data_IF_125263478283
#
_entry.id   IF_125263478283
#
_cell.length_a   1.000
_cell.length_b   1.000
_cell.length_c   1.000
_cell.angle_alpha   90.00
_cell.angle_beta   90.00
_cell.angle_gamma   90.00
#
_symmetry.space_group_name_H-M   'P 1'
#
loop_
_entity.id
_entity.type
_entity.pdbx_description
1 polymer ?
#
# COMPACT_ATOMS: atom_id res chain seq x y z
N UNK A 1 28.11 -44.51 6.33
CA UNK A 1 27.59 -43.91 5.79
C UNK A 1 27.46 -42.33 5.79
N UNK A 2 27.77 -42.28 3.87
CA UNK A 2 27.77 -40.54 3.37
C UNK A 2 28.13 -39.20 4.39
N UNK A 3 29.52 -39.00 3.77
CA UNK A 3 29.92 -37.93 2.55
C UNK A 3 28.54 -37.11 2.05
N UNK A 4 28.75 -35.87 2.52
CA UNK A 4 29.98 -34.63 1.75
C UNK A 4 29.90 -33.25 2.50
N UNK A 5 31.01 -32.70 2.49
CA UNK A 5 31.84 -32.22 1.72
C UNK A 5 31.03 -30.93 1.56
N UNK A 6 31.13 -29.57 2.26
CA UNK A 6 30.98 -28.36 1.87
C UNK A 6 32.30 -27.52 1.34
N UNK A 7 31.82 -27.72 0.36
CA UNK A 7 32.94 -26.47 -0.44
C UNK A 7 32.42 -24.97 -0.47
N UNK A 8 33.60 -24.52 0.08
CA UNK A 8 33.83 -23.32 0.47
C UNK A 8 34.60 -22.76 -0.96
N UNK A 9 33.30 -22.15 -1.67
CA UNK A 9 34.05 -21.01 -2.77
C UNK A 9 33.93 -19.76 -2.74
N UNK A 10 35.55 -19.47 -1.98
CA UNK A 10 35.55 -17.66 -1.95
C UNK A 10 35.89 -17.23 -3.84
N UNK A 11 34.72 -16.14 -3.88
CA UNK A 11 35.31 -16.01 -5.18
C UNK A 11 36.15 -14.52 -4.69
N UNK A 12 37.07 -13.90 -5.19
CA UNK A 12 37.51 -13.01 -5.18
C UNK A 12 36.50 -11.26 -6.51
N UNK A 13 37.17 -10.43 -5.59
CA UNK A 13 36.83 -9.29 -6.40
C UNK A 13 37.46 -8.84 -7.61
N UNK A 14 36.85 -8.65 -8.85
CA UNK A 14 37.44 -8.09 -9.79
C UNK A 14 36.67 -6.05 -10.13
N UNK A 15 36.83 -5.42 -9.98
CA UNK A 15 36.76 -4.19 -10.29
C UNK A 15 36.22 -3.87 -11.97
N UNK A 16 35.71 -3.53 -12.12
CA UNK A 16 35.33 -3.12 -14.00
C UNK A 16 34.23 -1.79 -13.78
N UNK A 17 34.55 -0.47 -13.58
CA UNK A 17 33.88 0.47 -13.86
C UNK A 17 33.14 0.71 -15.27
N UNK A 18 32.32 0.46 -15.40
CA UNK A 18 31.67 1.37 -16.69
C UNK A 18 30.03 0.68 -16.36
N UNK A 19 28.65 1.67 -16.08
CA UNK A 19 27.76 1.96 -16.16
C UNK A 19 26.75 0.93 -16.14
N UNK A 20 26.14 0.93 -14.86
CA UNK A 20 24.80 0.11 -14.24
C UNK A 20 24.83 0.51 -12.82
N UNK A 21 23.13 0.71 -12.95
CA UNK A 21 22.72 0.58 -11.78
C UNK A 21 22.80 -0.20 -11.14
N UNK A 22 23.30 -0.59 -9.62
CA UNK A 22 23.38 -1.88 -9.13
C UNK A 22 22.04 -1.75 -8.40
N UNK A 23 21.11 -2.20 -8.86
CA UNK A 23 19.72 -2.87 -8.27
C UNK A 23 20.29 -4.00 -7.51
N UNK A 24 20.48 -3.73 -6.32
CA UNK A 24 20.59 -5.03 -5.52
C UNK A 24 19.63 -6.35 -5.22
N UNK A 25 19.35 -6.74 -6.34
CA UNK A 25 18.31 -7.96 -6.02
C UNK A 25 18.70 -8.97 -4.93
N UNK A 26 18.01 -8.58 -3.77
CA UNK A 26 18.18 -9.90 -2.93
C UNK A 26 17.02 -11.13 -3.13
N UNK A 27 18.40 -12.25 -4.06
CA UNK A 27 17.65 -13.44 -4.11
C UNK A 27 16.81 -13.60 -2.58
N UNK A 28 15.45 -13.65 -2.68
CA UNK A 28 14.79 -14.24 -1.49
C UNK A 28 14.53 -15.75 -2.06
N UNK A 29 14.93 -16.61 -0.88
CA UNK A 29 14.60 -18.10 -0.85
C UNK A 29 13.62 -18.35 -1.49
N UNK A 30 13.52 -19.46 -2.00
CA UNK A 30 11.75 -20.05 -2.96
C UNK A 30 11.41 -20.89 -1.49
N UNK A 31 10.36 -19.97 -1.14
CA UNK A 31 9.50 -20.39 -0.19
C UNK A 31 8.02 -19.83 -0.73
N UNK A 32 7.19 -20.46 -0.94
CA UNK A 32 5.98 -20.04 -1.72
C UNK A 32 5.28 -18.96 -1.26
N UNK A 33 5.21 -17.61 -1.37
CA UNK A 33 4.44 -16.46 -1.25
C UNK A 33 3.99 -15.98 -2.09
N UNK A 34 2.59 -16.53 -2.32
CA UNK A 34 1.82 -15.88 -3.15
C UNK A 34 1.62 -14.46 -2.89
N UNK A 35 1.85 -13.58 -4.27
CA UNK A 35 1.97 -12.37 -4.41
C UNK A 35 0.65 -12.19 -4.16
N UNK A 36 0.10 -11.36 -3.00
CA UNK A 36 -1.07 -11.17 -2.54
C UNK A 36 -2.03 -10.12 -3.98
N UNK A 37 -2.89 -11.02 -4.09
CA UNK A 37 -3.72 -10.54 -5.52
C UNK A 37 -4.12 -8.74 -4.74
N UNK A 38 -4.03 -7.82 -5.91
CA UNK A 38 -4.13 -6.94 -5.83
C UNK A 38 -5.31 -6.39 -6.66
N UNK A 39 -6.46 -7.21 -6.17
CA UNK A 39 -7.44 -6.65 -6.33
C UNK A 39 -8.60 -6.31 -5.09
N UNK A 40 -9.71 -5.80 -5.57
CA UNK A 40 -10.79 -5.05 -4.65
C UNK A 40 -11.06 -6.37 -3.87
N UNK A 41 -11.52 -7.55 -4.72
CA UNK A 41 -12.46 -8.51 -4.28
C UNK A 41 -11.64 -9.56 -2.96
N UNK A 42 -9.94 -9.43 -3.45
CA UNK A 42 -9.01 -9.51 -2.16
C UNK A 42 -8.76 -8.70 -0.73
N UNK A 43 -9.07 -7.47 -1.35
CA UNK A 43 -9.01 -6.59 -0.34
C UNK A 43 -9.76 -6.52 1.02
N UNK A 44 -11.32 -7.06 0.00
CA UNK A 44 -12.72 -6.74 0.80
C UNK A 44 -12.24 -8.01 1.42
N UNK A 45 -11.88 -9.44 1.29
CA UNK A 45 -12.25 -10.49 1.89
C UNK A 45 -11.27 -10.64 3.20
N UNK A 46 -10.03 -9.99 3.17
CA UNK A 46 -9.17 -8.87 4.24
C UNK A 46 -9.85 -8.63 4.91
N UNK A 47 -10.65 -7.55 4.58
CA UNK A 47 -11.39 -6.69 5.42
C UNK A 47 -12.60 -7.52 6.14
N UNK A 48 -13.08 -8.13 5.74
CA UNK A 48 -14.42 -8.98 6.67
C UNK A 48 -13.61 -9.76 7.27
N UNK A 49 -12.42 -10.48 7.19
CA UNK A 49 -11.79 -11.15 8.29
C UNK A 49 -11.34 -10.35 9.30
N UNK A 50 -11.34 -8.96 9.25
CA UNK A 50 -11.25 -8.23 10.34
C UNK A 50 -12.94 -7.81 11.39
N UNK A 51 -13.71 -8.01 10.67
CA UNK A 51 -14.92 -7.87 11.78
C UNK A 51 -14.85 -8.26 12.91
N UNK A 52 -15.16 -7.76 14.07
CA UNK A 52 -15.84 -8.44 15.61
C UNK A 52 -14.19 -8.84 15.86
N UNK A 53 -13.02 -7.98 15.37
CA UNK A 53 -11.65 -8.84 15.81
C UNK A 53 -11.33 -7.96 16.87
N UNK A 54 -10.34 -8.23 18.09
CA UNK A 54 -9.72 -7.41 18.53
C UNK A 54 -8.22 -6.90 17.61
N UNK A 55 -8.16 -5.34 17.04
CA UNK A 55 -7.37 -4.95 16.41
C UNK A 55 -6.36 -4.74 17.51
N UNK A 56 -4.85 -4.83 17.22
CA UNK A 56 -3.68 -4.76 17.88
C UNK A 56 -2.95 -3.37 16.62
N UNK A 57 -2.17 -2.50 17.51
CA UNK A 57 -1.66 -1.83 16.60
C UNK A 57 -0.01 -1.13 17.21
N UNK A 58 0.71 -1.67 16.14
CA UNK A 58 2.91 -1.44 16.61
C UNK A 58 2.94 0.76 15.73
N UNK A 59 1.94 1.08 15.03
CA UNK A 59 2.47 2.33 14.83
C UNK A 59 1.81 4.17 15.82
N UNK A 60 1.96 4.56 15.41
CA UNK A 60 1.00 5.89 15.74
C UNK A 60 -0.13 6.20 15.32
N UNK A 61 -0.72 5.64 14.29
CA UNK A 61 -1.99 5.45 13.95
C UNK A 61 -2.87 4.29 14.66
N UNK A 62 -4.09 4.94 15.48
CA UNK A 62 -4.67 3.81 15.59
C UNK A 62 -5.88 2.92 14.97
N UNK A 63 -6.29 1.92 14.63
CA UNK A 63 -6.98 0.88 13.11
C UNK A 63 -8.25 2.25 12.89
N UNK A 64 -8.86 2.66 13.67
CA UNK A 64 -9.85 3.70 13.18
C UNK A 64 -9.45 4.74 11.75
N UNK A 65 -7.77 5.18 13.08
CA UNK A 65 -7.40 6.55 12.07
C UNK A 65 -7.05 5.61 10.65
N UNK A 66 -6.27 4.58 10.80
CA UNK A 66 -5.65 3.53 9.41
C UNK A 66 -6.82 3.58 8.40
N UNK A 67 -7.84 3.54 9.07
CA UNK A 67 -8.97 2.75 7.87
C UNK A 67 -9.68 3.81 7.39
N UNK A 68 -9.88 5.32 8.09
CA UNK A 68 -10.19 6.41 7.69
C UNK A 68 -9.63 7.08 6.67
N UNK A 69 -8.05 7.15 7.14
CA UNK A 69 -7.08 7.52 5.93
C UNK A 69 -7.09 6.90 4.75
N UNK A 70 -7.15 5.93 4.80
CA UNK A 70 -7.16 4.08 3.38
C UNK A 70 -8.14 4.74 2.67
N UNK A 71 -9.98 5.15 3.17
CA UNK A 71 -11.00 5.77 2.54
C UNK A 71 -11.26 6.47 2.56
N UNK A 72 -10.41 7.82 2.55
CA UNK A 72 -9.84 8.89 2.04
C UNK A 72 -9.43 8.84 0.58
N UNK A 73 -8.22 8.11 0.57
CA UNK A 73 -7.50 7.63 -0.38
C UNK A 73 -8.22 7.22 -1.89
N UNK A 74 -9.27 6.40 -1.05
CA UNK A 74 -10.03 5.76 -2.38
C UNK A 74 -11.30 6.78 -2.94
N UNK A 75 -11.66 7.46 -2.25
CA UNK A 75 -12.63 8.52 -1.82
C UNK A 75 -12.06 9.49 -2.96
N UNK A 76 -10.92 10.25 -2.67
CA UNK A 76 -10.22 11.02 -3.55
C UNK A 76 -10.05 10.83 -4.73
N UNK A 77 -9.96 9.30 -5.49
CA UNK A 77 -9.28 8.54 -6.34
C UNK A 77 -10.95 9.25 -7.67
N UNK A 78 -12.50 9.52 -6.40
CA UNK A 78 -13.54 9.32 -7.46
C UNK A 78 -14.01 11.32 -7.41
N UNK A 79 -13.34 12.32 -6.18
CA UNK A 79 -14.16 12.95 -6.18
C UNK A 79 -12.66 13.99 -5.93
N UNK A 80 -11.95 14.05 -6.47
CA UNK A 80 -10.27 14.69 -6.72
C UNK A 80 -9.63 14.88 -5.11
N UNK A 81 -8.27 14.61 -4.78
CA UNK A 81 -7.62 15.14 -4.07
C UNK A 81 -7.15 16.54 -3.57
N UNK A 82 -7.34 16.68 -2.67
CA UNK A 82 -6.97 18.22 -2.20
C UNK A 82 -5.90 18.86 -2.50
N UNK A 83 -4.56 18.13 -2.24
CA UNK A 83 -3.88 19.20 -3.12
C UNK A 83 -2.54 18.31 -3.94
N UNK A 84 -2.38 18.81 -5.11
CA UNK A 84 -1.35 17.71 -5.76
C UNK A 84 0.32 17.86 -5.59
N UNK A 85 1.30 17.38 -5.65
CA UNK A 85 2.36 17.90 -6.24
C UNK A 85 2.60 17.98 -7.66
N UNK A 86 3.69 19.07 -7.78
CA UNK A 86 3.76 19.53 -9.58
C UNK A 86 3.55 18.34 -10.67
N UNK A 87 3.36 19.05 -11.64
CA UNK A 87 2.89 18.11 -12.77
C UNK A 87 3.88 17.84 -13.68
N UNK A 88 5.23 18.05 -13.02
CA UNK A 88 6.56 17.65 -13.21
C UNK A 88 6.78 16.77 -12.75
N UNK A 89 6.32 16.56 -11.33
CA UNK A 89 6.77 15.28 -10.53
C UNK A 89 5.70 14.15 -10.66
N UNK A 90 4.52 14.19 -11.14
CA UNK A 90 3.39 13.67 -11.25
C UNK A 90 4.15 12.64 -12.55
N UNK A 91 4.70 13.54 -13.71
CA UNK A 91 4.98 12.71 -15.12
C UNK A 91 6.31 12.08 -14.85
N UNK A 92 7.25 12.12 -13.75
CA UNK A 92 7.91 11.99 -13.94
C UNK A 92 8.64 11.26 -12.65
N UNK A 93 9.41 11.51 -11.59
CA UNK A 93 9.67 10.64 -10.62
C UNK A 93 8.05 9.68 -9.87
N UNK A 94 7.28 10.66 -9.89
CA UNK A 94 5.69 10.18 -9.34
C UNK A 94 5.29 8.98 -10.15
N UNK A 95 5.27 8.80 -11.57
CA UNK A 95 4.95 8.04 -12.51
C UNK A 95 5.82 6.76 -12.33
N UNK A 96 7.49 7.52 -12.35
CA UNK A 96 8.52 6.19 -12.02
C UNK A 96 7.81 5.24 -10.51
N UNK A 97 7.75 6.03 -9.50
CA UNK A 97 7.96 5.53 -8.47
C UNK A 97 6.62 4.52 -8.17
N UNK A 98 5.37 4.53 -9.22
CA UNK A 98 4.49 4.02 -9.14
C UNK A 98 4.56 2.57 -10.06
N UNK A 99 5.81 3.12 -11.21
CA UNK A 99 5.55 1.97 -11.59
C UNK A 99 6.86 0.31 -11.29
N UNK A 100 7.49 1.23 -10.20
CA UNK A 100 8.46 0.05 -9.54
C UNK A 100 7.62 -1.00 -8.54
N UNK A 101 6.66 -0.01 -8.04
CA UNK A 101 5.65 -0.39 -7.00
C UNK A 101 4.43 -1.39 -7.40
N UNK A 102 3.88 -1.25 -8.93
CA UNK A 102 3.23 -2.05 -9.43
C UNK A 102 4.15 -2.75 -9.85
N UNK A 103 4.94 -3.39 -10.08
CA UNK A 103 6.00 -4.28 -10.52
C UNK A 103 6.51 -5.03 -9.60
N UNK A 104 6.66 -4.68 -8.07
CA UNK A 104 6.50 -4.98 -7.24
C UNK A 104 5.55 -5.88 -6.32
N UNK A 105 4.41 -5.23 -6.55
CA UNK A 105 3.36 -5.56 -5.98
C UNK A 105 3.16 -5.16 -4.67
N UNK A 106 3.66 -3.80 -4.25
CA UNK A 106 3.97 -3.30 -3.14
C UNK A 106 4.33 -2.25 -2.96
N UNK A 107 3.82 -1.21 -2.12
CA UNK A 107 4.24 0.08 -1.88
C UNK A 107 4.88 0.17 -0.90
N UNK A 108 5.80 1.14 -0.64
CA UNK A 108 6.27 1.55 1.22
C UNK A 108 6.01 2.88 0.89
N UNK A 109 5.43 3.57 2.13
CA UNK A 109 5.35 5.24 2.41
C UNK A 109 5.36 5.37 4.04
N UNK A 110 5.45 6.18 4.57
CA UNK A 110 5.26 7.00 5.67
C UNK A 110 4.12 6.58 6.62
N UNK A 111 3.61 5.53 7.00
CA UNK A 111 2.24 5.14 7.47
C UNK A 111 1.68 6.11 8.18
N UNK A 112 2.06 7.25 9.24
CA UNK A 112 1.86 8.11 9.51
C UNK A 112 1.52 9.72 9.20
N UNK A 113 1.74 9.37 7.65
CA UNK A 113 1.41 11.02 6.43
C UNK A 113 0.11 10.77 6.19
N UNK A 114 -0.25 12.15 6.34
CA UNK A 114 -1.52 12.69 5.99
C UNK A 114 -2.03 12.41 4.47
N UNK A 115 -2.62 13.04 3.73
CA UNK A 115 -3.22 13.04 2.39
C UNK A 115 -3.14 14.76 2.24
N UNK A 116 -2.20 14.82 1.37
CA UNK A 116 -1.92 16.46 1.12
C UNK A 116 -3.34 17.43 1.36
N UNK A 117 -3.39 18.40 1.66
CA UNK A 117 -4.65 18.84 2.01
C UNK A 117 -6.24 18.95 2.33
N UNK A 118 -5.95 17.32 2.88
CA UNK A 118 -7.16 16.32 3.14
C UNK A 118 -7.26 17.29 4.61
N UNK A 119 -9.12 16.87 5.17
CA UNK A 119 -9.01 17.44 6.08
C UNK A 119 -8.63 16.54 7.58
N UNK A 120 -8.16 17.00 8.43
CA UNK A 120 -7.26 16.40 9.99
C UNK A 120 -8.40 15.22 10.72
N UNK A 121 -7.87 13.85 10.79
CA UNK A 121 -8.48 12.84 11.09
C UNK A 121 -8.15 13.16 12.64
N UNK A 122 -9.71 13.86 12.61
CA UNK A 122 -9.45 13.96 14.32
C UNK A 122 -10.42 12.27 15.22
N UNK A 123 -9.58 11.55 15.15
CA UNK A 123 -10.04 10.54 16.30
C UNK A 123 -8.63 10.35 17.07
N UNK A 124 -9.34 10.12 18.43
CA UNK A 124 -8.71 10.23 19.42
C UNK A 124 -7.89 8.68 19.52
N UNK A 125 -6.60 8.17 19.88
CA UNK A 125 -5.73 7.43 20.61
C UNK A 125 -6.53 6.09 21.36
N UNK A 126 -7.69 6.33 21.83
CA UNK A 126 -8.65 5.39 22.84
C UNK A 126 -9.80 5.34 22.23
N UNK A 127 -10.00 5.55 21.01
CA UNK A 127 -10.69 5.25 19.93
C UNK A 127 -11.58 3.93 19.98
N UNK A 128 -12.94 3.68 20.53
CA UNK A 128 -13.93 3.41 21.24
C UNK A 128 -14.08 1.95 19.77
N UNK A 129 -14.17 0.25 20.23
CA UNK A 129 -14.56 -0.40 19.13
C UNK A 129 -15.23 0.04 18.04
N UNK A 130 -16.58 0.78 18.67
CA UNK A 130 -17.65 1.26 17.69
C UNK A 130 -17.08 2.09 16.51
N UNK A 131 -15.97 3.03 17.04
CA UNK A 131 -15.04 3.65 15.78
C UNK A 131 -14.31 3.00 15.15
N UNK A 132 -14.02 2.43 15.87
CA UNK A 132 -13.03 1.32 14.54
C UNK A 132 -13.64 0.80 13.56
N UNK A 133 -15.11 -0.10 13.82
CA UNK A 133 -16.19 -0.94 12.83
C UNK A 133 -17.12 0.48 12.10
N UNK A 134 -17.09 1.46 12.23
CA UNK A 134 -17.71 2.52 11.75
C UNK A 134 -16.08 3.30 10.68
N UNK A 135 -15.07 3.00 10.47
CA UNK A 135 -13.87 3.65 10.08
C UNK A 135 -13.65 2.05 9.24
N UNK A 136 -13.64 1.18 9.72
CA UNK A 136 -13.80 -0.44 8.57
C UNK A 136 -14.93 -0.14 7.57
N UNK A 137 -16.47 -0.04 8.34
CA UNK A 137 -17.15 -0.32 7.65
C UNK A 137 -17.13 0.56 6.28
N UNK A 138 -16.36 2.69 6.79
CA UNK A 138 -16.24 3.23 6.00
C UNK A 138 -15.13 2.60 4.69
N UNK A 139 -13.95 2.41 4.87
CA UNK A 139 -13.37 1.54 4.00
C UNK A 139 -14.22 0.42 2.79
N UNK A 140 -14.18 -0.39 3.52
CA UNK A 140 -15.16 -1.67 2.55
C UNK A 140 -16.02 -0.70 1.42
N UNK A 141 -16.97 0.77 1.91
CA UNK A 141 -17.90 0.94 1.40
C UNK A 141 -16.99 1.59 0.59
N UNK A 142 -15.71 2.17 0.44
CA UNK A 142 -15.14 3.43 -0.49
C UNK A 142 -14.50 2.13 -1.75
N UNK A 143 -14.10 1.16 -1.42
CA UNK A 143 -13.65 -0.32 -2.08
C UNK A 143 -14.75 -0.39 -2.95
N UNK A 144 -15.97 -0.11 -2.36
CA UNK A 144 -17.26 -0.45 -3.19
C UNK A 144 -18.02 0.25 -4.08
N UNK A 145 -17.77 1.43 -3.84
CA UNK A 145 -17.78 2.94 -4.45
C UNK A 145 -16.98 2.66 -5.50
N UNK A 146 -16.01 2.86 -5.35
CA UNK A 146 -14.91 2.60 -6.36
C UNK A 146 -15.14 1.67 -7.59
N UNK A 147 -15.50 0.29 -6.75
CA UNK A 147 -15.48 -1.22 -7.97
C UNK A 147 -16.50 -0.11 -8.96
N UNK A 148 -17.63 -0.06 -8.35
CA UNK A 148 -18.82 0.52 -9.02
C UNK A 148 -18.53 2.01 -9.63
N UNK A 149 -17.72 2.91 -9.69
CA UNK A 149 -17.91 4.08 -10.10
C UNK A 149 -17.59 3.64 -12.03
N UNK A 150 -18.46 4.24 -12.35
CA UNK A 150 -18.28 4.60 -13.87
C UNK A 150 -17.99 5.96 -14.43
N UNK A 151 -17.80 7.07 -13.67
CA UNK A 151 -17.54 8.24 -13.99
C UNK A 151 -15.43 7.76 -14.14
N UNK A 152 -14.99 9.55 -14.71
CA UNK A 152 -13.48 9.51 -15.13
C UNK A 152 -12.96 9.54 -13.40
N UNK A 153 -12.16 9.22 -13.02
CA UNK A 153 -11.10 9.13 -12.40
C UNK A 153 -10.15 9.97 -12.05
N UNK A 154 -10.28 10.81 -11.17
CA UNK A 154 -9.57 11.74 -10.92
C UNK A 154 -8.04 11.71 -10.71
N UNK A 155 -6.97 12.72 -11.37
CA UNK A 155 -5.71 11.85 -11.29
C UNK A 155 -5.15 11.93 -10.08
N UNK A 156 -4.24 11.20 -9.50
CA UNK A 156 -3.21 10.57 -8.18
C UNK A 156 -2.79 11.78 -7.76
N UNK A 157 -2.58 12.46 -6.52
CA UNK A 157 -1.97 13.19 -6.20
C UNK A 157 -0.47 13.40 -6.20
N UNK A 158 0.14 12.58 -6.11
CA UNK A 158 1.99 12.04 -6.38
C UNK A 158 2.07 11.58 -7.80
N UNK A 159 0.65 10.26 -8.43
CA UNK A 159 1.11 9.73 -9.53
C UNK A 159 1.00 9.65 -10.96
N UNK A 160 -0.04 11.21 -10.93
CA UNK A 160 -0.64 11.40 -12.17
C UNK A 160 -1.84 10.63 -12.38
N UNK A 161 -1.90 10.59 -13.98
CA UNK A 161 -3.49 10.13 -14.24
C UNK A 161 -2.73 8.30 -14.12
N UNK A 162 -4.21 7.82 -13.32
CA UNK A 162 -4.32 6.12 -12.88
C UNK A 162 -5.34 5.84 -14.20
N UNK A 163 -5.31 4.74 -14.76
CA UNK A 163 -6.32 3.46 -15.54
C UNK A 163 -7.09 3.42 -13.72
N UNK A 164 -8.68 2.85 -14.21
CA UNK A 164 -9.35 1.88 -12.96
C UNK A 164 -8.37 0.71 -12.78
N UNK A 165 -7.60 0.12 -13.33
CA UNK A 165 -7.12 -0.90 -12.94
C UNK A 165 -5.49 -1.07 -12.11
N UNK A 166 -4.81 0.15 -12.58
CA UNK A 166 -3.99 0.91 -12.00
C UNK A 166 -4.45 1.34 -10.49
N UNK A 167 -5.41 2.29 -10.22
CA UNK A 167 -5.89 2.81 -9.38
C UNK A 167 -6.63 1.36 -8.34
N UNK A 168 -6.86 0.63 -9.04
CA UNK A 168 -6.93 -0.93 -8.26
C UNK A 168 -5.93 -1.16 -7.09
N UNK A 169 -4.84 -1.61 -7.86
CA UNK A 169 -3.57 -1.92 -7.43
C UNK A 169 -2.94 -0.62 -6.57
N UNK A 170 -2.80 0.58 -6.65
CA UNK A 170 -2.32 1.47 -6.39
C UNK A 170 -3.20 1.07 -4.49
N UNK A 171 -4.58 1.33 -4.65
CA UNK A 171 -5.42 0.85 -3.42
C UNK A 171 -5.08 0.34 -2.58
N UNK A 172 -4.98 -0.56 -3.09
CA UNK A 172 -5.05 -2.01 -2.65
C UNK A 172 -3.37 -2.50 -1.66
N UNK A 173 -2.40 -2.13 -2.57
CA UNK A 173 -0.95 -1.92 -2.18
C UNK A 173 -0.79 -0.66 -1.11
N UNK A 174 -1.62 0.35 -1.33
CA UNK A 174 -1.67 1.40 -0.15
C UNK A 174 -2.35 0.45 1.24
N UNK A 175 -3.76 0.02 1.21
CA UNK A 175 -4.06 -0.44 2.45
C UNK A 175 -2.72 -1.43 2.85
N UNK A 176 -2.79 -2.65 2.26
CA UNK A 176 -1.58 -3.63 2.14
C UNK A 176 -0.65 -2.89 3.54
N UNK A 177 0.36 -1.80 2.81
CA UNK A 177 1.79 -1.44 3.53
C UNK A 177 0.64 -0.61 4.63
N UNK A 178 -0.35 0.10 5.21
CA UNK A 178 -0.85 0.59 6.37
C UNK A 178 -1.31 -1.15 7.57
N UNK A 179 -1.35 -2.46 6.69
CA UNK A 179 -1.82 -3.72 7.61
C UNK A 179 -0.71 -3.72 8.62
N UNK A 180 0.61 -3.76 7.80
CA UNK A 180 2.28 -4.06 8.57
C UNK A 180 2.03 -3.46 9.86
N UNK A 181 1.51 -2.56 10.40
CA UNK A 181 1.49 -2.09 11.57
C UNK A 181 0.45 -2.83 12.59
N UNK A 182 -0.65 -3.74 12.02
CA UNK A 182 -2.22 -4.08 12.07
C UNK A 182 -1.67 -5.34 12.73
N UNK A 183 -2.30 -6.10 14.06
CA UNK A 183 -2.09 -7.75 14.66
C UNK A 183 -3.68 -8.05 15.10
N UNK A 184 -4.22 -9.17 14.70
CA UNK A 184 -5.38 -9.25 14.80
C UNK A 184 -5.03 -10.47 16.49
N UNK A 185 -5.61 -10.10 17.39
CA UNK A 185 -5.39 -11.13 18.96
C UNK A 185 -7.17 -11.83 19.11
#
# INVERSE_FOLDING_TARGET
MERRQFIKVGALSTIGLLGGASVLLSTHEEGQDETEALTVSAVIAKLEALSGKRILHTGTWNPAKIFTHCAQSIEYSMTGYPEHKSDLFKNTLGSLAFSAFSLKGSMVHALDEVIPGAPVISIDDKAMPEEQLEALTRLKKAFFDFNQFEGTLEPHFAYGQLTKAEYEAAHVMHVYNHFDELSVV
#
